data_IF_301422755600
#
_entry.id   IF_301422755600
#
_cell.length_a   1.000
_cell.length_b   1.000
_cell.length_c   1.000
_cell.angle_alpha   90.00
_cell.angle_beta   90.00
_cell.angle_gamma   90.00
#
_symmetry.space_group_name_H-M   'P 1'
#
loop_
_entity.id
_entity.type
_entity.pdbx_description
1 polymer ?
#
# COMPACT_ATOMS: atom_id res chain seq x y z
N UNK A 1 -15.42 15.83 -46.44
CA UNK A 1 -14.14 15.39 -45.29
C UNK A 1 -14.58 16.14 -44.08
N UNK A 2 -14.78 14.81 -43.21
CA UNK A 2 -14.48 15.43 -41.76
C UNK A 2 -14.30 13.49 -41.43
N UNK A 3 -13.33 12.91 -40.98
CA UNK A 3 -12.62 11.79 -40.25
C UNK A 3 -13.89 11.45 -39.21
N UNK A 4 -14.35 10.28 -39.35
CA UNK A 4 -15.01 9.46 -38.36
C UNK A 4 -13.54 9.21 -37.32
N UNK A 5 -13.62 9.85 -36.39
CA UNK A 5 -12.26 9.42 -35.22
C UNK A 5 -12.97 7.84 -34.75
N UNK A 6 -12.22 6.68 -35.12
CA UNK A 6 -12.31 5.55 -34.76
C UNK A 6 -11.71 5.20 -33.27
N UNK A 7 -12.94 5.02 -32.09
CA UNK A 7 -12.93 4.80 -30.87
C UNK A 7 -12.04 3.07 -30.81
N UNK A 8 -11.01 3.16 -31.05
CA UNK A 8 -10.50 1.63 -30.50
C UNK A 8 -10.70 1.21 -29.44
N UNK A 9 -11.80 0.50 -29.05
CA UNK A 9 -12.28 -0.65 -28.10
C UNK A 9 -11.03 -1.11 -27.47
N UNK A 10 -10.35 -0.77 -26.53
CA UNK A 10 -9.13 -1.69 -25.77
C UNK A 10 -9.93 -3.05 -25.39
N UNK A 11 -9.14 -4.37 -25.76
CA UNK A 11 -9.33 -5.37 -26.00
C UNK A 11 -9.29 -5.92 -24.06
N UNK A 12 -10.44 -6.24 -24.00
CA UNK A 12 -10.58 -6.82 -22.29
C UNK A 12 -10.09 -8.22 -22.30
N UNK A 13 -8.53 -8.38 -21.97
CA UNK A 13 -8.09 -9.50 -21.72
C UNK A 13 -8.39 -9.99 -20.55
N UNK A 14 -9.52 -10.68 -20.37
CA UNK A 14 -10.14 -11.51 -19.53
C UNK A 14 -9.49 -12.56 -19.02
N UNK A 15 -8.11 -12.22 -18.70
CA UNK A 15 -7.75 -12.98 -17.74
C UNK A 15 -8.31 -13.15 -16.37
N UNK A 16 -7.68 -13.76 -15.22
CA UNK A 16 -8.33 -13.57 -13.74
C UNK A 16 -7.85 -12.83 -13.29
N UNK A 17 -8.41 -11.53 -12.57
CA UNK A 17 -8.05 -10.42 -12.26
C UNK A 17 -7.46 -10.53 -10.73
N UNK A 18 -6.30 -10.48 -10.64
CA UNK A 18 -5.52 -10.57 -9.35
C UNK A 18 -5.74 -9.21 -8.45
N UNK A 19 -6.15 -9.58 -7.05
CA UNK A 19 -6.24 -8.68 -6.07
C UNK A 19 -5.37 -7.79 -5.71
N UNK A 20 -5.79 -6.99 -4.80
CA UNK A 20 -4.31 -6.33 -4.39
C UNK A 20 -4.41 -6.88 -3.05
N UNK A 21 -2.87 -7.22 -3.11
CA UNK A 21 -2.09 -7.92 -1.84
C UNK A 21 -2.27 -7.63 -0.69
N UNK A 22 -2.50 -7.76 0.40
CA UNK A 22 -2.17 -7.11 1.83
C UNK A 22 -1.05 -7.15 2.61
N UNK A 23 -0.24 -6.36 2.84
CA UNK A 23 1.31 -5.93 3.01
C UNK A 23 0.71 -5.31 4.22
N UNK A 24 1.40 -6.10 5.46
CA UNK A 24 1.30 -6.01 6.89
C UNK A 24 2.98 -5.24 7.48
N UNK A 25 3.29 -4.10 7.89
CA UNK A 25 4.93 -4.03 8.15
C UNK A 25 4.90 -4.42 9.73
N UNK A 26 5.86 -4.95 10.13
CA UNK A 26 5.87 -5.68 11.50
C UNK A 26 6.99 -5.34 12.18
N UNK A 27 7.59 -5.01 13.24
CA UNK A 27 8.96 -4.59 14.05
C UNK A 27 8.57 -4.53 15.36
N UNK A 28 9.64 -4.16 16.57
CA UNK A 28 9.82 -3.91 17.33
C UNK A 28 9.22 -2.39 17.05
N UNK A 29 9.10 -1.96 18.58
CA UNK A 29 8.83 0.13 18.55
C UNK A 29 9.69 0.70 18.60
N UNK A 30 9.62 1.75 17.81
CA UNK A 30 10.74 2.70 17.53
C UNK A 30 11.42 2.43 15.92
N UNK A 31 11.05 1.56 15.32
CA UNK A 31 11.75 0.49 14.59
C UNK A 31 11.42 1.76 12.91
N UNK A 32 10.39 2.37 13.18
CA UNK A 32 10.30 3.28 11.89
C UNK A 32 8.99 2.92 11.01
N UNK A 33 8.25 1.93 11.15
CA UNK A 33 7.36 1.09 10.50
C UNK A 33 6.40 2.29 9.79
N UNK A 34 5.63 3.24 10.80
CA UNK A 34 4.96 4.09 10.61
C UNK A 34 5.55 5.27 9.41
N UNK A 35 6.54 5.83 9.50
CA UNK A 35 7.52 6.65 8.88
C UNK A 35 7.38 5.80 7.90
N UNK A 36 8.36 4.75 7.63
CA UNK A 36 8.09 4.13 6.27
C UNK A 36 7.15 4.25 5.47
N UNK A 37 5.61 3.49 6.38
CA UNK A 37 4.65 3.95 5.29
C UNK A 37 3.94 5.34 5.01
N UNK A 38 4.58 6.31 5.73
CA UNK A 38 4.91 7.85 5.37
C UNK A 38 5.53 8.28 4.10
N UNK A 39 6.24 8.28 4.34
CA UNK A 39 7.48 8.24 2.90
C UNK A 39 6.62 7.84 1.53
N UNK A 40 6.28 6.49 1.62
CA UNK A 40 5.75 5.86 0.42
C UNK A 40 4.51 6.28 0.50
N UNK A 41 3.33 6.54 1.44
CA UNK A 41 2.10 7.60 0.94
C UNK A 41 2.46 8.83 0.52
N UNK A 42 3.55 9.45 1.44
CA UNK A 42 3.23 10.76 1.23
C UNK A 42 2.80 11.34 2.31
N UNK A 43 2.84 11.08 2.98
CA UNK A 43 1.81 11.33 4.29
C UNK A 43 2.24 12.03 5.47
N UNK A 44 2.08 12.37 6.50
CA UNK A 44 2.63 11.91 8.01
C UNK A 44 1.88 11.92 9.32
N UNK A 45 1.35 10.96 9.12
CA UNK A 45 0.44 10.46 10.22
C UNK A 45 1.32 10.21 11.45
N UNK A 46 2.28 9.52 11.70
CA UNK A 46 3.27 10.18 12.75
C UNK A 46 3.42 11.07 13.28
N UNK A 47 3.11 12.42 12.86
CA UNK A 47 2.99 13.61 12.90
C UNK A 47 1.92 14.03 14.14
N UNK A 48 0.73 13.35 13.62
CA UNK A 48 -0.69 13.52 14.57
C UNK A 48 -0.78 12.65 15.03
N UNK A 49 -0.12 11.27 15.68
CA UNK A 49 -0.35 10.33 16.63
C UNK A 49 0.14 11.19 18.07
N UNK A 50 -0.36 10.53 19.12
CA UNK A 50 0.27 10.63 20.14
C UNK A 50 1.55 10.22 20.86
N UNK A 51 2.59 11.11 21.10
CA UNK A 51 3.84 10.23 20.98
C UNK A 51 4.67 10.12 19.73
N UNK A 52 4.49 9.93 18.68
CA UNK A 52 4.28 9.74 17.83
C UNK A 52 4.95 8.31 17.58
N UNK A 53 3.58 7.67 18.27
CA UNK A 53 3.35 6.23 18.18
C UNK A 53 2.23 5.95 17.53
N UNK A 54 2.03 4.96 16.88
CA UNK A 54 1.05 4.55 16.31
C UNK A 54 -0.27 4.01 16.76
N UNK A 55 -1.23 4.44 16.89
CA UNK A 55 -2.44 4.32 18.00
C UNK A 55 -3.32 3.50 16.94
N UNK A 56 -3.36 4.12 15.72
CA UNK A 56 -4.95 3.62 15.07
C UNK A 56 -4.34 2.89 14.02
N UNK A 57 -5.15 1.52 13.79
CA UNK A 57 -5.22 0.86 12.54
C UNK A 57 -5.54 1.74 11.29
N UNK A 58 -4.62 1.69 10.53
CA UNK A 58 -4.86 2.29 9.23
C UNK A 58 -4.65 1.42 7.79
N UNK A 59 -5.24 1.49 6.90
CA UNK A 59 -5.43 0.92 5.51
C UNK A 59 -4.74 2.13 4.50
N UNK A 60 -4.29 1.33 3.54
CA UNK A 60 -3.75 2.55 2.02
C UNK A 60 -3.20 1.70 1.14
N UNK A 61 -3.91 1.94 0.31
CA UNK A 61 -4.18 1.26 -1.57
C UNK A 61 -2.82 2.24 -2.09
N UNK A 62 -1.63 1.58 -2.45
CA UNK A 62 -0.50 2.00 -2.97
C UNK A 62 -0.23 1.61 -4.45
N UNK A 63 -0.68 2.43 -5.80
CA UNK A 63 -0.77 2.08 -6.93
C UNK A 63 0.50 1.19 -7.00
N UNK A 64 0.47 0.32 -8.22
CA UNK A 64 1.52 -0.51 -8.23
C UNK A 64 3.08 0.32 -9.28
N UNK A 65 2.89 1.57 -10.16
CA UNK A 65 3.58 2.61 -10.62
C UNK A 65 4.26 3.32 -9.58
N UNK A 66 3.16 3.66 -8.68
CA UNK A 66 3.76 4.31 -7.17
C UNK A 66 5.30 3.50 -6.39
N UNK A 67 4.80 2.42 -6.20
CA UNK A 67 5.78 1.33 -6.07
C UNK A 67 6.98 1.06 -6.87
N UNK A 68 6.82 0.92 -8.40
CA UNK A 68 7.56 0.64 -9.31
C UNK A 68 8.70 1.74 -8.84
N UNK A 69 8.21 3.73 -9.08
CA UNK A 69 8.90 4.57 -9.05
C UNK A 69 9.64 4.60 -8.45
N UNK A 70 9.34 4.00 -6.96
CA UNK A 70 10.03 4.06 -5.65
C UNK A 70 11.23 3.24 -5.28
N UNK A 71 10.75 2.06 -6.09
CA UNK A 71 11.51 0.77 -6.04
C UNK A 71 13.02 0.53 -6.60
N UNK A 72 12.84 1.09 -7.39
CA UNK A 72 14.73 1.31 -7.93
C UNK A 72 15.16 0.36 -8.81
N UNK A 73 15.96 -0.90 -8.58
CA UNK A 73 16.03 -2.20 -9.29
C UNK A 73 14.76 -3.26 -9.31
N UNK A 74 13.25 -2.42 -8.73
CA UNK A 74 12.01 -3.52 -9.14
C UNK A 74 11.55 -3.58 -10.52
N UNK A 75 12.30 -2.19 -11.64
CA UNK A 75 11.64 -1.37 -12.75
C UNK A 75 11.61 -2.51 -13.40
N UNK A 76 12.38 -3.42 -13.38
CA UNK A 76 12.71 -5.06 -14.70
C UNK A 76 11.93 -5.64 -13.90
N UNK A 77 10.85 -6.08 -13.19
CA UNK A 77 10.12 -6.98 -12.86
C UNK A 77 9.43 -7.38 -13.70
N UNK A 78 8.29 -8.11 -14.07
CA UNK A 78 7.15 -7.69 -14.59
C UNK A 78 6.46 -8.04 -13.40
N UNK A 79 5.48 -7.23 -12.64
CA UNK A 79 4.49 -7.18 -12.10
C UNK A 79 2.83 -7.00 -12.49
N UNK A 80 2.31 -8.44 -12.31
CA UNK A 80 0.97 -8.15 -12.85
C UNK A 80 -0.20 -7.63 -11.31
N UNK A 81 -0.34 -7.04 -10.89
CA UNK A 81 -1.00 -6.49 -9.90
C UNK A 81 -1.75 -4.99 -9.83
N UNK A 82 -2.31 -4.57 -9.26
CA UNK A 82 -3.19 -3.38 -8.94
C UNK A 82 -2.09 -2.55 -8.20
N UNK A 83 -1.93 -2.99 -7.26
CA UNK A 83 -1.04 -2.20 -6.19
C UNK A 83 -0.82 -3.12 -4.83
N UNK A 84 -0.98 -2.36 -3.85
CA UNK A 84 -0.34 -3.01 -2.89
C UNK A 84 -1.45 -2.43 -1.57
N UNK A 85 -1.87 -3.23 -0.28
CA UNK A 85 -2.60 -2.47 0.59
C UNK A 85 -1.42 -2.43 1.71
N UNK A 86 -1.41 -1.16 2.49
CA UNK A 86 -0.62 -1.64 3.46
C UNK A 86 -1.57 -1.14 4.86
N UNK A 87 -1.45 -2.19 5.79
CA UNK A 87 -1.72 -2.11 6.96
C UNK A 87 -0.77 -1.37 7.93
N UNK A 88 -1.19 -0.37 8.56
CA UNK A 88 -0.53 0.48 9.52
C UNK A 88 -0.46 -0.14 11.00
N UNK A 89 0.60 -0.52 11.55
CA UNK A 89 0.10 -1.71 13.02
C UNK A 89 0.53 -0.98 14.37
N UNK A 90 -0.04 -0.84 15.33
CA UNK A 90 -0.12 -0.32 16.33
C UNK A 90 0.93 -0.96 17.64
N UNK A 91 2.50 -0.32 17.60
CA UNK A 91 3.42 -0.85 18.52
C UNK A 91 2.79 -1.37 20.36
N UNK A 92 2.33 -0.59 21.04
CA UNK A 92 2.47 -0.81 22.32
C UNK A 92 1.34 -1.55 23.19
N UNK A 93 -0.06 -0.90 22.67
CA UNK A 93 -1.08 -1.60 23.34
C UNK A 93 -2.00 -2.74 22.44
N UNK A 94 -2.12 -1.77 21.34
CA UNK A 94 -3.19 -2.40 20.12
C UNK A 94 -2.65 -3.72 19.54
N UNK A 95 -1.00 -4.05 19.33
CA UNK A 95 -1.08 -5.56 19.18
C UNK A 95 -1.45 -6.30 20.12
N UNK A 96 -1.52 -6.60 21.09
CA UNK A 96 -2.16 -6.98 22.19
C UNK A 96 -3.58 -7.61 21.54
N UNK A 97 -4.29 -6.62 21.62
CA UNK A 97 -5.86 -6.67 20.61
C UNK A 97 -5.84 -7.31 19.57
N UNK A 98 -5.04 -6.60 18.23
CA UNK A 98 -4.86 -7.37 17.21
C UNK A 98 -4.22 -8.88 17.42
N UNK A 99 -3.84 -9.58 18.11
CA UNK A 99 -3.58 -10.78 18.57
C UNK A 99 -4.71 -11.50 18.84
N UNK A 100 -5.56 -10.70 20.11
CA UNK A 100 -6.95 -11.26 20.56
C UNK A 100 -8.01 -11.04 19.61
N UNK A 101 -7.70 -10.92 18.82
CA UNK A 101 -8.92 -10.24 17.91
C UNK A 101 -9.08 -11.22 16.26
N UNK A 102 -7.33 -11.78 15.93
CA UNK A 102 -7.57 -12.57 14.94
C UNK A 102 -6.68 -14.42 15.41
N UNK A 103 -6.96 -14.83 16.93
CA UNK A 103 -6.52 -15.39 17.33
C UNK A 103 -8.35 -16.23 17.65
#
# INVERSE_FOLDING_TARGET
MAKKSDKKSQSTSDGPKIRTPIVCVLGHVDHGKTSLLDRIRGSSVVTGEAGAITQHIGATVVPIDTIIAMGGAIQNLKINIPGLLFIDTPGHHSFTTLRARGG
#
